data_IF_030380098525
#
_entry.id   IF_030380098525
#
_cell.length_a   1.000
_cell.length_b   1.000
_cell.length_c   1.000
_cell.angle_alpha   90.00
_cell.angle_beta   90.00
_cell.angle_gamma   90.00
#
_symmetry.space_group_name_H-M   'P 1'
#
loop_
_entity.id
_entity.type
_entity.pdbx_description
1 polymer ?
#
# COMPACT_ATOMS: atom_id res chain seq x y z
N UNK A 1 -11.55 0.07 -11.11
CA UNK A 1 -11.82 1.31 -9.97
C UNK A 1 -11.60 2.55 -10.09
N UNK A 2 -11.92 3.85 -10.28
CA UNK A 2 -11.28 4.93 -10.15
C UNK A 2 -10.60 5.41 -8.91
N UNK A 3 -8.85 5.46 -8.87
CA UNK A 3 -8.42 5.73 -7.38
C UNK A 3 -7.99 7.43 -7.51
N UNK A 4 -8.24 7.74 -6.85
CA UNK A 4 -7.71 9.27 -6.56
C UNK A 4 -6.34 9.36 -6.12
N UNK A 5 -5.32 10.19 -7.48
CA UNK A 5 -4.52 10.11 -7.07
C UNK A 5 -3.18 11.54 -6.48
N UNK A 6 -4.37 12.22 -6.64
CA UNK A 6 -3.63 13.85 -5.59
C UNK A 6 -2.27 13.87 -4.96
N UNK A 7 -2.17 12.91 -3.86
CA UNK A 7 -1.12 12.48 -3.22
C UNK A 7 0.31 12.44 -4.15
N UNK A 8 -0.11 11.19 -4.91
CA UNK A 8 0.62 10.75 -5.66
C UNK A 8 1.20 11.92 -6.71
N UNK A 9 0.24 12.34 -7.50
CA UNK A 9 0.78 13.72 -8.10
C UNK A 9 1.12 14.92 -7.50
N UNK A 10 0.81 15.23 -6.70
CA UNK A 10 1.41 16.41 -5.61
C UNK A 10 3.00 16.02 -5.20
N UNK A 11 3.45 14.51 -4.94
CA UNK A 11 4.35 14.21 -4.46
C UNK A 11 5.49 14.22 -5.82
N UNK A 12 5.04 14.18 -7.21
CA UNK A 12 5.96 14.06 -8.39
C UNK A 12 6.25 15.38 -8.52
N UNK A 13 5.54 16.41 -7.95
CA UNK A 13 6.01 17.76 -8.16
C UNK A 13 6.39 18.67 -6.86
N UNK A 14 6.99 18.01 -5.79
CA UNK A 14 7.71 18.51 -4.66
C UNK A 14 6.42 18.70 -3.58
N UNK A 15 5.51 18.28 -3.94
CA UNK A 15 4.68 19.30 -2.84
C UNK A 15 4.26 17.94 -1.75
N UNK A 16 4.52 18.38 -0.48
CA UNK A 16 4.12 17.34 1.00
C UNK A 16 2.97 17.65 1.76
N UNK A 17 2.74 18.94 1.90
CA UNK A 17 1.55 18.87 2.38
C UNK A 17 0.48 19.80 1.54
N UNK A 18 -0.67 20.10 2.59
CA UNK A 18 -2.15 20.39 2.28
C UNK A 18 -1.99 21.57 2.12
N UNK A 19 -1.10 22.64 3.19
CA UNK A 19 -0.99 23.85 3.41
C UNK A 19 0.19 24.32 1.88
N UNK A 20 0.93 23.67 1.84
CA UNK A 20 1.93 23.93 0.57
C UNK A 20 0.93 24.09 -0.63
N UNK A 21 -0.13 22.75 -0.84
CA UNK A 21 -1.03 22.68 -1.92
C UNK A 21 -1.98 24.15 -2.05
N UNK A 22 -2.60 23.97 -1.04
CA UNK A 22 -3.10 25.56 -0.49
C UNK A 22 -2.56 26.94 -0.92
N UNK A 23 -1.42 26.96 -0.51
CA UNK A 23 -0.48 28.28 -1.52
C UNK A 23 -0.19 28.23 -2.47
N UNK A 24 -0.10 26.84 -3.11
CA UNK A 24 0.47 26.98 -4.75
C UNK A 24 -1.01 27.62 -5.41
N UNK A 25 -2.53 26.49 -4.81
CA UNK A 25 -3.29 26.86 -5.69
C UNK A 25 -4.09 28.71 -5.57
N UNK A 26 -3.19 29.53 -4.67
CA UNK A 26 -3.88 30.55 -4.59
C UNK A 26 -2.87 31.60 -5.75
N UNK A 27 -1.43 30.88 -5.44
CA UNK A 27 -0.68 31.74 -6.33
C UNK A 27 -0.72 31.16 -7.59
N UNK A 28 -0.99 29.95 -8.03
CA UNK A 28 -0.95 29.07 -9.63
C UNK A 28 -2.28 29.47 -10.34
N UNK A 29 -3.63 29.67 -9.71
CA UNK A 29 -4.58 29.38 -9.89
C UNK A 29 -5.21 30.40 -9.58
N UNK A 30 -5.08 31.20 -8.96
CA UNK A 30 -5.89 32.10 -7.63
C UNK A 30 -7.00 31.49 -7.52
N UNK A 31 -6.86 30.78 -7.17
CA UNK A 31 -7.89 29.91 -6.23
C UNK A 31 -7.67 29.63 -4.48
N UNK A 32 -8.56 29.50 -3.93
CA UNK A 32 -8.49 29.35 -2.64
C UNK A 32 -9.71 27.98 -1.80
N UNK A 33 -8.83 27.75 -1.39
CA UNK A 33 -9.88 26.44 -0.70
C UNK A 33 -9.44 26.45 1.16
N UNK A 34 -10.60 25.92 1.96
CA UNK A 34 -10.45 26.14 3.12
C UNK A 34 -9.51 24.45 3.54
N UNK A 35 -8.63 24.52 4.92
CA UNK A 35 -8.11 23.70 5.12
C UNK A 35 -8.58 22.37 5.30
N UNK A 36 -9.73 22.29 5.83
CA UNK A 36 -10.43 21.10 5.60
C UNK A 36 -11.08 20.90 4.14
N UNK A 37 -11.39 21.47 3.25
CA UNK A 37 -11.37 20.79 2.21
C UNK A 37 -10.35 20.45 1.71
N UNK A 38 -8.99 21.01 1.77
CA UNK A 38 -7.98 20.46 1.81
C UNK A 38 -7.67 18.67 2.23
N UNK A 39 -7.45 19.21 3.63
CA UNK A 39 -7.67 17.85 4.20
C UNK A 39 -8.56 16.52 3.62
N UNK A 40 -10.20 17.48 3.53
CA UNK A 40 -10.63 16.26 2.48
C UNK A 40 -10.05 15.57 1.24
N UNK A 41 -9.82 16.29 0.30
CA UNK A 41 -8.97 15.81 -0.98
C UNK A 41 -7.91 15.15 -0.92
N UNK A 42 -7.00 15.48 0.61
CA UNK A 42 -5.92 14.84 0.42
C UNK A 42 -6.36 13.13 1.27
N UNK A 43 -7.10 12.91 1.92
CA UNK A 43 -7.68 11.61 2.83
C UNK A 43 -8.71 11.03 2.05
N UNK A 44 -9.17 11.33 1.08
CA UNK A 44 -10.44 10.20 0.45
C UNK A 44 -10.26 10.91 -1.31
N UNK A 45 -10.77 9.88 -1.69
CA UNK A 45 -11.51 10.06 -3.39
C UNK A 45 -12.76 11.06 -3.15
N UNK A 46 -12.42 12.23 -3.72
CA UNK A 46 -13.88 13.20 -3.39
C UNK A 46 -15.11 12.66 -4.55
N UNK A 47 -16.48 12.35 -3.97
CA UNK A 47 -17.27 11.90 -4.62
C UNK A 47 -17.87 12.62 -5.70
N UNK A 48 -17.64 14.33 -5.86
CA UNK A 48 -18.09 15.28 -6.47
C UNK A 48 -17.06 16.43 -6.18
N UNK A 49 -16.89 16.94 -7.34
CA UNK A 49 -15.97 18.08 -7.23
C UNK A 49 -16.23 19.54 -8.31
N UNK A 50 -16.21 20.74 -7.84
CA UNK A 50 -16.64 22.19 -8.43
C UNK A 50 -15.42 21.56 -9.96
N UNK A 51 -16.17 22.16 -10.95
CA UNK A 51 -15.67 22.31 -12.04
C UNK A 51 -13.81 23.29 -11.78
N UNK A 52 -14.29 24.49 -11.23
CA UNK A 52 -13.09 25.40 -11.03
C UNK A 52 -12.08 24.99 -9.97
N UNK A 53 -12.49 23.79 -8.68
CA UNK A 53 -11.73 23.04 -7.93
C UNK A 53 -10.89 22.40 -8.86
N UNK A 54 -11.55 21.41 -10.02
CA UNK A 54 -10.68 20.30 -10.52
C UNK A 54 -9.59 21.25 -11.36
N UNK A 55 -9.62 22.40 -11.85
CA UNK A 55 -8.86 23.06 -12.92
C UNK A 55 -7.56 23.69 -12.24
N UNK A 56 -8.28 23.90 -11.20
CA UNK A 56 -7.23 24.98 -10.43
C UNK A 56 -6.25 23.93 -9.60
N UNK A 57 -6.91 22.78 -9.45
CA UNK A 57 -5.57 21.59 -9.08
C UNK A 57 -4.54 21.66 -10.41
N UNK A 58 -5.76 21.00 -11.57
CA UNK A 58 -4.52 20.98 -12.71
C UNK A 58 -3.27 22.06 -12.68
N UNK A 59 -3.81 22.59 -12.99
CA UNK A 59 -3.12 24.04 -13.22
C UNK A 59 -2.22 24.63 -12.16
N UNK A 60 -2.59 24.10 -10.73
CA UNK A 60 -0.97 24.15 -9.69
C UNK A 60 -0.85 23.18 -9.65
N UNK A 61 -0.99 21.78 -10.26
CA UNK A 61 0.45 20.90 -10.33
C UNK A 61 1.01 20.61 -11.39
N UNK A 62 0.58 21.31 -13.17
CA UNK A 62 0.63 20.94 -14.36
C UNK A 62 0.39 19.50 -14.52
N UNK A 63 -1.20 19.22 -14.37
CA UNK A 63 -1.47 17.86 -14.37
C UNK A 63 -2.37 17.96 -15.13
N UNK A 64 -2.66 17.33 -15.87
CA UNK A 64 -4.28 17.15 -16.17
C UNK A 64 -5.64 16.15 -15.82
N UNK A 65 -6.81 16.43 -15.91
CA UNK A 65 -7.85 15.12 -15.02
C UNK A 65 -6.96 14.08 -14.69
N UNK A 66 -7.25 13.91 -16.21
CA UNK A 66 -6.94 12.08 -15.90
C UNK A 66 -5.39 11.77 -14.81
N UNK A 67 -4.50 12.63 -15.25
CA UNK A 67 -3.50 12.30 -13.87
C UNK A 67 -3.87 12.42 -12.74
N UNK A 68 -5.03 13.14 -11.65
CA UNK A 68 -5.45 12.79 -10.57
C UNK A 68 -6.45 11.50 -10.40
N UNK A 69 -6.71 11.11 -11.76
CA UNK A 69 -7.44 9.90 -11.69
C UNK A 69 -7.06 8.93 -12.28
N UNK A 70 -6.19 7.37 -11.63
CA UNK A 70 -5.91 6.29 -12.05
C UNK A 70 -6.84 5.35 -12.27
N UNK A 71 -7.04 5.20 -14.06
CA UNK A 71 -8.11 4.26 -14.17
C UNK A 71 -7.55 2.87 -13.56
N UNK A 72 -7.87 2.11 -12.41
CA UNK A 72 -7.83 0.67 -11.73
C UNK A 72 -8.66 -0.12 -12.84
N UNK A 73 -7.87 -0.54 -13.93
CA UNK A 73 -8.68 -1.72 -14.75
C UNK A 73 -8.51 -3.31 -14.31
N UNK A 74 -10.39 -3.29 -13.69
CA UNK A 74 -10.78 -4.63 -13.35
C UNK A 74 -10.73 -5.54 -14.36
N UNK A 75 -10.44 -6.56 -14.64
CA UNK A 75 -10.93 -7.62 -15.66
C UNK A 75 -13.02 -7.52 -14.76
N UNK A 76 -13.72 -7.64 -15.25
CA UNK A 76 -14.70 -8.17 -15.42
C UNK A 76 -15.32 -9.12 -14.61
N UNK A 77 -15.73 -9.70 -13.12
CA UNK A 77 -15.39 -10.74 -12.44
C UNK A 77 -16.31 -11.80 -13.57
N UNK A 78 -16.33 -12.98 -14.07
CA UNK A 78 -16.30 -14.22 -14.18
C UNK A 78 -17.28 -14.81 -13.26
N UNK A 79 -18.78 -14.51 -13.35
CA UNK A 79 -19.75 -15.72 -12.83
C UNK A 79 -19.74 -16.35 -12.14
N UNK A 80 -18.85 -16.60 -10.85
CA UNK A 80 -18.68 -17.61 -9.85
C UNK A 80 -19.05 -17.54 -8.19
N UNK A 81 -20.00 -18.18 -8.16
CA UNK A 81 -21.14 -17.96 -6.61
C UNK A 81 -20.66 -18.33 -5.54
N UNK A 82 -19.87 -17.65 -4.35
CA UNK A 82 -20.12 -17.58 -3.00
C UNK A 82 -19.85 -15.79 -2.71
N UNK A 83 -20.51 -15.23 -1.57
CA UNK A 83 -19.89 -14.00 -1.20
C UNK A 83 -18.62 -13.81 -0.76
N UNK A 84 -17.26 -13.15 -1.99
CA UNK A 84 -16.58 -13.13 -2.25
C UNK A 84 -16.28 -11.73 -2.69
N UNK A 85 -15.49 -11.02 -2.43
CA UNK A 85 -15.38 -9.79 -2.57
C UNK A 85 -14.01 -8.57 -2.46
N UNK A 86 -13.25 -8.38 -3.39
CA UNK A 86 -12.36 -7.40 -4.07
C UNK A 86 -12.41 -6.20 -3.50
N UNK A 87 -11.42 -5.91 -2.22
CA UNK A 87 -11.37 -4.93 -1.35
C UNK A 87 -10.41 -3.94 -1.81
N UNK A 88 -10.70 -2.96 -1.51
CA UNK A 88 -10.01 -1.19 -2.09
C UNK A 88 -8.75 -1.27 -1.36
N UNK A 89 -7.71 -1.12 -1.98
CA UNK A 89 -6.33 -0.93 -1.22
C UNK A 89 -5.99 0.65 -0.63
N UNK A 90 -6.00 0.67 0.42
CA UNK A 90 -5.31 1.77 1.36
C UNK A 90 -3.97 2.44 0.47
N UNK A 91 -4.21 3.44 0.29
CA UNK A 91 -3.45 4.44 -0.56
C UNK A 91 -2.73 4.50 0.73
N UNK A 92 -1.02 5.12 0.13
CA UNK A 92 0.25 5.68 1.08
C UNK A 92 -0.34 6.85 1.92
N UNK A 93 0.08 6.59 3.01
CA UNK A 93 0.01 8.22 4.04
C UNK A 93 -1.37 8.27 4.93
N UNK A 94 -2.38 6.88 4.46
CA UNK A 94 -3.19 6.70 5.69
C UNK A 94 -3.03 6.25 6.57
N UNK A 95 -2.93 6.90 7.47
CA UNK A 95 -2.84 6.60 9.40
C UNK A 95 -2.62 5.23 9.59
N UNK A 96 -3.82 4.05 9.13
CA UNK A 96 -3.95 2.89 9.33
C UNK A 96 -2.72 2.12 8.76
N UNK A 97 -2.27 2.39 7.79
CA UNK A 97 -0.65 1.48 7.73
C UNK A 97 0.44 1.91 8.45
N UNK A 98 0.12 2.34 9.46
CA UNK A 98 1.18 2.87 10.45
C UNK A 98 0.69 2.04 11.57
N UNK A 99 -0.31 1.71 11.92
CA UNK A 99 -0.86 1.06 13.18
C UNK A 99 -0.14 -0.68 13.30
N UNK A 100 0.20 -0.85 14.16
CA UNK A 100 0.17 -2.09 14.50
C UNK A 100 -1.19 -2.97 14.74
N UNK A 101 -0.91 -4.41 13.75
CA UNK A 101 -2.44 -5.18 13.84
C UNK A 101 -2.44 -6.13 15.03
N UNK A 102 -3.49 -6.33 15.43
CA UNK A 102 -3.95 -6.78 16.75
C UNK A 102 -3.80 -8.57 16.11
N UNK A 103 -3.30 -9.03 17.18
CA UNK A 103 -3.53 -10.98 17.49
C UNK A 103 -5.05 -11.13 16.67
N UNK A 104 -5.20 -12.43 16.11
CA UNK A 104 -6.27 -13.23 15.66
C UNK A 104 -6.31 -14.36 17.11
N UNK A 105 -7.51 -14.48 18.05
CA UNK A 105 -7.47 -15.44 19.10
C UNK A 105 -8.04 -16.79 18.86
N UNK A 106 -8.70 -16.53 17.52
CA UNK A 106 -9.24 -17.98 17.17
C UNK A 106 -9.68 -17.60 16.06
N UNK A 107 -8.97 -18.83 15.05
CA UNK A 107 -9.24 -19.15 13.80
C UNK A 107 -10.62 -19.42 13.53
N UNK A 108 -11.32 -18.39 13.32
CA UNK A 108 -13.60 -18.58 12.90
C UNK A 108 -13.41 -18.36 11.41
N UNK A 109 -15.01 -18.36 10.97
CA UNK A 109 -15.24 -18.29 9.83
C UNK A 109 -15.64 -16.88 9.30
N UNK A 110 -15.02 -15.71 10.23
CA UNK A 110 -15.01 -14.49 10.02
C UNK A 110 -13.57 -14.09 9.07
N UNK A 111 -12.72 -14.96 10.04
CA UNK A 111 -11.01 -15.01 9.80
C UNK A 111 -11.03 -15.67 8.20
N UNK A 112 -11.66 -16.83 8.06
CA UNK A 112 -11.61 -17.75 6.86
C UNK A 112 -12.19 -16.25 5.89
N UNK A 113 -13.12 -15.87 5.65
CA UNK A 113 -14.06 -15.48 4.69
C UNK A 113 -12.66 -13.59 4.67
N UNK A 114 -12.30 -13.26 5.91
CA UNK A 114 -11.22 -11.92 5.46
C UNK A 114 -10.14 -12.73 4.40
N UNK A 115 -9.07 -13.57 4.95
CA UNK A 115 -8.64 -14.73 3.81
C UNK A 115 -8.96 -14.58 2.39
N UNK A 116 -10.00 -14.96 2.29
CA UNK A 116 -10.72 -15.38 1.37
C UNK A 116 -10.71 -13.84 0.39
N UNK A 117 -11.08 -13.01 1.01
CA UNK A 117 -11.64 -11.46 0.30
C UNK A 117 -10.07 -10.98 -0.12
N UNK A 118 -9.38 -11.15 0.86
CA UNK A 118 -7.32 -10.85 0.78
C UNK A 118 -7.02 -11.41 -0.68
N UNK A 119 -7.44 -12.76 -0.69
CA UNK A 119 -6.93 -13.57 -1.98
C UNK A 119 -7.62 -13.60 -3.19
N UNK A 120 -8.73 -12.86 -2.89
CA UNK A 120 -9.21 -12.42 -4.63
C UNK A 120 -8.91 -11.05 -4.84
N UNK A 121 -8.65 -10.16 -3.56
CA UNK A 121 -7.92 -8.93 -3.86
C UNK A 121 -6.85 -8.66 -4.68
N UNK A 122 -5.49 -9.43 -3.30
CA UNK A 122 -4.35 -10.47 -4.30
C UNK A 122 -4.59 -10.58 -6.16
N UNK A 123 -5.65 -10.91 -6.33
CA UNK A 123 -5.65 -11.80 -7.54
C UNK A 123 -6.54 -11.19 -8.85
N UNK A 124 -7.24 -10.01 -8.39
CA UNK A 124 -8.01 -8.78 -8.99
C UNK A 124 -6.92 -8.66 -10.22
N UNK A 125 -5.82 -9.08 -9.92
CA UNK A 125 -4.64 -8.09 -10.95
C UNK A 125 -3.36 -8.72 -11.19
N UNK A 126 -2.78 -9.20 -11.98
CA UNK A 126 -1.60 -9.38 -12.77
C UNK A 126 -0.25 -8.58 -11.48
N UNK A 127 1.00 -8.90 -11.27
CA UNK A 127 2.37 -8.51 -10.78
C UNK A 127 1.76 -8.18 -9.23
N UNK A 128 1.14 -8.77 -8.38
CA UNK A 128 0.81 -8.39 -7.49
C UNK A 128 1.21 -9.59 -6.35
N UNK A 129 2.40 -9.35 -5.38
CA UNK A 129 3.10 -10.92 -4.71
C UNK A 129 2.52 -11.21 -3.27
N UNK A 130 2.13 -10.01 -2.97
CA UNK A 130 1.39 -10.02 -1.48
C UNK A 130 0.69 -9.11 -0.78
N UNK A 131 -0.49 -8.97 -0.01
CA UNK A 131 -1.53 -8.15 0.69
C UNK A 131 -1.63 -8.44 2.22
N UNK A 132 -1.38 -7.94 3.19
CA UNK A 132 -1.20 -7.89 4.14
C UNK A 132 -2.58 -6.84 4.91
N UNK A 133 -3.68 -7.35 6.11
CA UNK A 133 -4.79 -7.50 6.07
C UNK A 133 -5.01 -5.57 6.22
N UNK A 134 -3.83 -5.03 7.02
CA UNK A 134 -3.84 -3.09 7.15
C UNK A 134 -4.03 -2.94 5.74
N UNK A 135 -3.78 -3.19 5.09
CA UNK A 135 -3.89 -2.79 3.44
C UNK A 135 -5.60 -2.72 3.32
N UNK A 136 -6.29 -3.40 3.28
CA UNK A 136 -7.75 -3.38 3.32
C UNK A 136 -8.20 -2.78 4.41
N UNK A 137 -8.06 -2.18 5.22
CA UNK A 137 -8.71 -1.05 6.32
C UNK A 137 -8.60 -2.13 7.48
N UNK A 138 -7.99 -3.37 7.98
CA UNK A 138 -8.44 -4.52 8.56
C UNK A 138 -7.15 -4.36 9.44
N UNK A 139 -7.14 -3.93 11.00
CA UNK A 139 -6.33 -4.07 11.62
C UNK A 139 -6.13 -5.80 12.21
N UNK A 140 -5.72 -6.23 11.29
CA UNK A 140 -5.50 -8.15 12.43
C UNK A 140 -4.17 -8.13 11.52
N UNK A 141 -3.42 -9.39 12.17
CA UNK A 141 -2.70 -9.95 11.71
C UNK A 141 -3.11 -11.07 11.07
N UNK A 142 -3.11 -11.05 9.74
CA UNK A 142 -3.29 -11.72 8.63
C UNK A 142 -3.00 -11.50 6.95
N UNK A 143 -2.27 -12.17 6.54
CA UNK A 143 -1.25 -12.07 5.23
C UNK A 143 -1.76 -13.17 4.05
N UNK A 144 -2.13 -12.95 3.31
CA UNK A 144 -2.40 -13.93 1.91
C UNK A 144 -0.69 -12.85 0.86
N UNK A 145 -0.22 -13.94 0.06
CA UNK A 145 1.27 -13.73 -0.46
C UNK A 145 0.90 -14.89 -1.71
N UNK A 146 1.40 -14.57 -2.83
CA UNK A 146 1.34 -16.03 -3.82
C UNK A 146 2.76 -15.23 -4.58
N UNK A 147 4.23 -16.53 -4.33
CA UNK A 147 5.33 -15.67 -5.16
C UNK A 147 5.61 -16.59 -5.81
N UNK A 148 4.36 -17.38 -6.72
CA UNK A 148 5.09 -18.07 -8.10
C UNK A 148 4.52 -19.64 -7.49
N UNK A 149 4.28 -19.94 -6.62
CA UNK A 149 4.22 -21.11 -5.96
C UNK A 149 2.92 -21.71 -5.70
N UNK A 150 1.94 -20.63 -5.60
CA UNK A 150 0.46 -20.69 -4.98
C UNK A 150 0.38 -19.78 -3.79
N UNK A 151 -0.78 -20.05 -3.66
CA UNK A 151 -1.53 -19.11 -2.41
C UNK A 151 -0.67 -19.84 -1.28
N UNK A 152 -0.39 -18.60 -0.69
CA UNK A 152 -0.12 -18.85 1.18
C UNK A 152 -0.13 -17.79 2.01
N UNK A 153 -0.94 -18.20 3.20
CA UNK A 153 -1.87 -17.70 4.05
C UNK A 153 -1.14 -17.74 5.40
N UNK A 154 -0.95 -16.56 6.11
CA UNK A 154 -0.35 -16.36 7.25
C UNK A 154 -1.72 -15.82 8.32
N UNK A 155 -1.73 -16.31 9.30
CA UNK A 155 -2.36 -15.65 10.94
C UNK A 155 -1.16 -16.04 11.63
N UNK A 156 -1.09 -14.96 12.58
CA UNK A 156 -0.68 -14.30 13.41
C UNK A 156 0.92 -14.55 12.68
N UNK A 157 1.30 -13.77 11.99
CA UNK A 157 3.04 -14.67 11.11
C UNK A 157 3.61 -13.37 12.62
N UNK A 158 5.11 -14.20 12.41
CA UNK A 158 5.93 -14.01 13.62
C UNK A 158 7.59 -14.70 12.91
N UNK A 159 8.05 -14.21 12.52
CA UNK A 159 9.08 -14.44 12.52
C UNK A 159 10.73 -14.91 13.60
N UNK A 160 10.81 -15.90 13.64
CA UNK A 160 11.09 -16.82 14.57
C UNK A 160 12.71 -17.19 14.70
N UNK A 161 13.32 -16.80 13.55
CA UNK A 161 14.60 -17.26 12.97
C UNK A 161 14.92 -16.69 11.60
N UNK A 162 16.08 -16.00 11.54
CA UNK A 162 16.66 -15.06 9.92
C UNK A 162 17.90 -15.79 10.29
N UNK A 163 18.85 -15.68 8.70
CA UNK A 163 19.84 -16.40 8.28
C UNK A 163 20.16 -15.84 6.86
N UNK A 164 21.63 -16.09 6.65
CA UNK A 164 22.69 -15.77 5.46
C UNK A 164 22.83 -14.82 5.55
N UNK A 165 23.13 -13.71 4.28
CA UNK A 165 23.72 -12.57 4.11
C UNK A 165 22.41 -11.54 3.74
N UNK A 166 21.97 -10.26 4.33
CA UNK A 166 21.41 -9.16 3.93
C UNK A 166 21.31 -9.07 2.29
N UNK A 167 20.36 -9.65 1.66
CA UNK A 167 20.07 -9.17 0.47
C UNK A 167 19.72 -7.67 0.01
N UNK A 168 20.45 -6.71 -0.40
CA UNK A 168 19.43 -5.96 -1.13
C UNK A 168 19.13 -6.07 -2.55
N UNK A 169 17.66 -5.20 -2.95
CA UNK A 169 16.76 -5.95 -3.77
C UNK A 169 15.40 -4.75 -3.95
N UNK A 170 15.10 -4.63 -5.01
CA UNK A 170 13.94 -3.68 -5.21
C UNK A 170 12.75 -4.31 -4.55
N UNK A 171 11.92 -3.44 -3.98
CA UNK A 171 10.65 -3.57 -3.52
C UNK A 171 9.48 -2.56 -4.32
N UNK A 172 8.29 -3.01 -4.08
CA UNK A 172 7.03 -1.94 -4.36
C UNK A 172 5.84 -2.90 -3.37
N UNK A 173 4.74 -1.93 -3.22
CA UNK A 173 4.05 -1.76 -2.42
C UNK A 173 2.83 -1.61 -3.11
N UNK A 174 1.43 -2.37 -2.91
CA UNK A 174 0.17 -2.49 -3.69
C UNK A 174 -0.60 -1.11 -2.64
N UNK A 175 0.30 -0.70 -1.56
CA UNK A 175 -0.55 1.12 -1.00
C UNK A 175 -0.07 1.93 -1.35
N UNK A 176 1.50 2.23 -2.03
CA UNK A 176 2.05 3.15 -3.07
C UNK A 176 3.05 2.36 -4.14
N UNK A 177 1.91 2.59 -5.35
CA UNK A 177 1.90 2.14 -6.06
C UNK A 177 2.76 3.13 -7.14
N UNK A 178 3.34 2.56 -8.51
CA UNK A 178 4.09 2.78 -9.20
C UNK A 178 5.37 3.14 -9.29
N UNK A 179 6.11 3.08 -7.94
CA UNK A 179 7.62 3.05 -7.15
C UNK A 179 7.79 1.96 -6.71
N UNK A 180 9.41 1.62 -6.58
CA UNK A 180 9.86 0.59 -5.98
C UNK A 180 11.07 1.30 -5.25
N UNK A 181 11.50 1.06 -4.49
CA UNK A 181 13.33 1.12 -3.79
C UNK A 181 13.72 0.16 -3.30
N UNK A 182 15.32 0.04 -3.32
CA UNK A 182 16.30 -0.92 -2.83
C UNK A 182 16.36 -1.12 -1.31
N UNK A 183 15.93 -2.10 -1.27
CA UNK A 183 15.60 -2.45 0.61
C UNK A 183 16.40 -3.63 0.98
N UNK A 184 17.13 -3.58 1.95
CA UNK A 184 17.80 -5.00 2.74
C UNK A 184 16.90 -5.73 3.50
N UNK A 185 17.01 -7.36 2.98
CA UNK A 185 16.12 -8.23 4.07
C UNK A 185 17.00 -9.33 4.03
N UNK A 186 16.82 -9.99 5.09
CA UNK A 186 17.40 -11.38 5.56
C UNK A 186 17.24 -12.08 4.05
N UNK A 187 17.93 -13.49 4.14
CA UNK A 187 18.30 -13.92 2.93
C UNK A 187 17.27 -15.11 3.03
N UNK A 188 17.61 -15.64 4.59
CA UNK A 188 16.38 -17.13 4.59
C UNK A 188 15.52 -16.46 6.00
N UNK A 189 14.65 -16.77 6.41
CA UNK A 189 13.23 -16.82 7.60
C UNK A 189 12.75 -18.09 7.32
N UNK A 190 12.32 -18.10 8.75
CA UNK A 190 11.49 -18.85 9.36
C UNK A 190 10.21 -18.25 10.08
N UNK A 191 8.68 -18.41 9.40
CA UNK A 191 8.08 -17.79 9.67
C UNK A 191 7.49 -18.89 10.89
N UNK A 192 6.73 -18.83 12.23
CA UNK A 192 5.77 -19.45 12.73
C UNK A 192 4.42 -18.39 12.74
N UNK A 193 3.80 -19.65 11.90
CA UNK A 193 2.07 -18.51 11.37
C UNK A 193 0.91 -20.22 12.36
N UNK A 194 -0.18 -19.40 11.74
CA UNK A 194 -1.31 -20.51 12.24
C UNK A 194 -2.21 -20.47 10.74
N UNK A 195 -2.54 -21.94 10.05
CA UNK A 195 -3.14 -22.37 9.02
C UNK A 195 -4.33 -22.06 9.36
N UNK A 196 -5.51 -22.45 8.17
CA UNK A 196 -7.27 -22.13 8.16
C UNK A 196 -7.99 -22.97 9.42
N UNK A 197 -7.07 -24.06 10.11
CA UNK A 197 -7.35 -24.98 11.02
C UNK A 197 -7.03 -24.20 12.35
N UNK A 198 -6.27 -22.78 12.77
CA UNK A 198 -5.91 -22.30 13.91
C UNK A 198 -4.29 -23.51 14.65
N UNK A 199 -3.97 -24.44 13.77
CA UNK A 199 -2.62 -25.41 13.79
C UNK A 199 -1.63 -24.15 13.75
N UNK A 200 -0.70 -24.30 14.91
CA UNK A 200 0.40 -24.20 14.39
C UNK A 200 1.79 -24.60 13.44
N UNK A 201 1.95 -23.89 12.32
CA UNK A 201 2.91 -23.91 11.70
C UNK A 201 4.04 -23.45 11.38
N UNK A 202 5.15 -23.70 10.78
CA UNK A 202 6.50 -23.26 10.43
C UNK A 202 6.73 -23.25 8.74
N UNK A 203 6.99 -22.41 8.47
CA UNK A 203 7.37 -22.37 7.09
C UNK A 203 8.50 -21.27 7.09
N UNK A 204 9.24 -21.63 6.57
CA UNK A 204 10.75 -21.79 5.76
C UNK A 204 10.48 -20.73 4.26
N UNK A 205 11.24 -19.26 4.62
CA UNK A 205 11.25 -18.69 3.11
C UNK A 205 12.82 -18.52 2.60
N UNK A 206 12.99 -18.60 1.26
CA UNK A 206 14.64 -18.10 0.85
C UNK A 206 14.08 -16.81 -0.13
N UNK A 207 15.40 -16.30 -0.45
CA UNK A 207 15.37 -15.36 -1.93
C UNK A 207 13.97 -14.36 -1.59
N UNK A 208 13.73 -14.52 -2.86
CA UNK A 208 12.26 -13.80 -2.98
C UNK A 208 10.84 -13.82 -2.16
N UNK A 209 10.97 -14.92 -2.19
CA UNK A 209 9.86 -15.91 -0.57
C UNK A 209 10.13 -14.84 0.55
N UNK A 210 11.10 -15.29 0.81
CA UNK A 210 11.54 -14.92 2.94
C UNK A 210 11.53 -13.05 2.13
N UNK A 211 11.91 -11.98 1.49
CA UNK A 211 11.60 -10.69 0.88
C UNK A 211 10.18 -10.69 1.27
N UNK A 212 9.44 -11.57 0.28
CA UNK A 212 7.52 -10.99 0.71
C UNK A 212 7.07 -11.57 2.06
N UNK A 213 7.63 -12.70 2.54
CA UNK A 213 6.75 -12.57 3.98
C UNK A 213 7.61 -11.60 4.74
N UNK A 214 9.14 -11.26 4.90
CA UNK A 214 9.72 -9.70 6.07
C UNK A 214 8.54 -8.38 5.67
N UNK A 215 8.10 -8.45 3.87
CA UNK A 215 7.16 -6.73 3.60
C UNK A 215 6.10 -7.25 4.34
N UNK A 216 5.67 -8.42 4.33
CA UNK A 216 4.03 -8.18 4.79
C UNK A 216 3.60 -8.38 6.11
N UNK A 217 4.75 -9.12 6.70
CA UNK A 217 4.64 -8.87 8.31
C UNK A 217 5.28 -7.54 8.96
N UNK A 218 5.96 -6.54 7.61
CA UNK A 218 6.32 -5.22 8.31
C UNK A 218 4.74 -4.01 8.48
N UNK A 219 3.78 -4.91 7.17
CA UNK A 219 2.87 -3.75 7.06
C UNK A 219 2.13 -4.31 8.50
N UNK A 220 2.24 -5.51 9.03
CA UNK A 220 1.03 -5.81 10.40
C UNK A 220 1.90 -5.20 11.92
N UNK A 221 2.91 -4.40 11.47
CA UNK A 221 3.78 -4.12 12.42
C UNK A 221 3.68 -1.85 12.08
N UNK A 222 3.14 -2.08 11.22
CA UNK A 222 2.96 -0.30 10.98
C UNK A 222 4.23 0.15 10.19
N UNK A 223 5.07 -0.68 9.96
CA UNK A 223 5.98 -0.45 9.49
C UNK A 223 6.08 -0.91 7.81
N UNK A 224 6.63 0.06 6.97
CA UNK A 224 6.67 0.02 5.60
C UNK A 224 7.73 0.23 5.08
N UNK A 225 8.18 -0.62 3.54
CA UNK A 225 9.53 -0.77 2.82
C UNK A 225 10.04 0.70 2.96
N UNK A 226 9.59 1.76 2.67
CA UNK A 226 10.37 2.76 2.56
C UNK A 226 11.03 3.47 3.86
N UNK A 227 10.19 3.08 5.17
CA UNK A 227 11.57 2.98 6.10
C UNK A 227 12.73 2.03 5.84
N UNK A 228 12.99 1.09 5.38
CA UNK A 228 14.01 0.16 5.05
C UNK A 228 15.00 0.74 3.49
N UNK A 229 14.43 1.79 2.87
CA UNK A 229 14.98 2.01 1.31
C UNK A 229 16.70 2.88 2.21
N UNK A 230 17.52 2.12 1.41
CA UNK A 230 18.89 2.51 1.65
C UNK A 230 19.71 3.48 1.19
N UNK A 231 18.95 3.98 -0.11
CA UNK A 231 19.13 4.89 -1.03
C UNK A 231 18.73 6.38 -0.31
N UNK A 232 18.59 7.79 -1.29
CA UNK A 232 18.13 8.53 -0.83
C UNK A 232 16.84 8.73 -1.46
N UNK A 233 16.78 7.61 -2.56
CA UNK A 233 15.50 7.65 -3.75
C UNK A 233 14.40 6.43 -3.53
N UNK A 234 13.42 7.11 -4.16
CA UNK A 234 12.56 5.84 -4.95
C UNK A 234 12.53 6.01 -6.52
N UNK A 235 11.91 4.87 -7.16
CA UNK A 235 12.26 5.11 -8.43
C UNK A 235 10.71 4.62 -8.97
N UNK A 236 10.71 5.52 -10.32
CA UNK A 236 9.07 5.12 -10.78
C UNK A 236 9.48 3.64 -11.67
N UNK A 237 8.54 2.83 -11.65
CA UNK A 237 8.75 1.90 -12.19
C UNK A 237 8.65 2.08 -13.90
N UNK A 238 7.93 2.68 -14.25
CA UNK A 238 8.01 2.88 -15.95
C UNK A 238 8.75 3.99 -16.53
N UNK A 239 9.56 5.00 -15.52
CA UNK A 239 9.98 5.38 -16.41
C UNK A 239 11.63 5.57 -16.02
N UNK A 240 11.62 5.10 -14.51
CA UNK A 240 13.15 5.04 -13.56
C UNK A 240 13.20 6.28 -13.32
N UNK A 241 12.54 7.16 -12.98
CA UNK A 241 13.10 8.64 -12.41
C UNK A 241 12.82 8.37 -11.16
N UNK A 242 13.64 9.39 -10.82
CA UNK A 242 14.14 9.25 -9.00
C UNK A 242 13.29 10.71 -8.36
N UNK A 243 12.78 9.91 -7.03
CA UNK A 243 11.97 10.82 -6.40
C UNK A 243 12.69 11.09 -4.75
N UNK A 244 12.81 11.91 -4.17
CA UNK A 244 13.32 12.05 -2.87
C UNK A 244 12.66 10.86 -2.00
N UNK A 245 13.07 10.22 -1.15
CA UNK A 245 12.60 9.57 -0.31
C UNK A 245 12.27 10.37 0.93
N UNK A 246 12.73 11.44 1.59
CA UNK A 246 12.49 11.92 2.65
C UNK A 246 11.10 12.74 2.75
N UNK A 247 10.82 13.48 1.76
CA UNK A 247 9.80 13.72 1.80
C UNK A 247 8.20 12.87 1.71
N UNK A 248 8.79 11.97 1.22
CA UNK A 248 7.45 10.22 0.91
C UNK A 248 7.38 9.64 2.47
N UNK A 249 8.56 9.92 3.60
CA UNK A 249 8.78 9.45 4.71
C UNK A 249 7.80 10.46 5.74
N UNK A 250 8.02 11.83 4.92
CA UNK A 250 7.05 12.86 6.13
C UNK A 250 5.86 12.59 5.49
N UNK A 251 4.90 12.41 4.88
CA UNK A 251 3.62 11.90 4.10
C UNK A 251 3.20 10.86 4.72
N UNK A 252 4.06 9.70 4.54
CA UNK A 252 3.69 8.50 5.40
C UNK A 252 3.55 8.40 7.01
N UNK A 253 4.21 9.06 7.78
CA UNK A 253 4.66 9.82 9.11
C UNK A 253 3.28 10.39 10.06
N UNK A 254 2.31 11.70 8.69
CA UNK A 254 1.71 12.26 9.22
C UNK A 254 0.27 11.75 10.34
N UNK A 255 0.40 10.48 10.71
CA UNK A 255 -0.62 9.76 11.52
C UNK A 255 0.24 9.19 12.85
N UNK A 256 0.97 9.50 13.45
CA UNK A 256 1.82 8.82 14.50
C UNK A 256 1.78 10.16 15.65
#
# INVERSE_FOLDING_TARGET
MLVWMLRNVMADRGIWSGAALARLMKQKANYSLSAASISALLNGQPRQMKAETLDALCTTLSCTPSELWYIHHHPKPGRLNKSMTVRTIVPFGDPILRKTARPVDNVNTRVVKILDDMAETLYDREGRAGLAAPQIGILRRLVVMDCGEGLIELINPEIVETDGEQQLGPEACLSYPGYYGYVKRAERVIVKTLNRKGETILLEGEGYLARCMQHEIDHLNGVLFVDHIQDEWLYHEETHRRIELLPVLGLSNTGT
#
